data_IF_609216375606
#
_entry.id   IF_609216375606
#
_cell.length_a   1.000
_cell.length_b   1.000
_cell.length_c   1.000
_cell.angle_alpha   90.00
_cell.angle_beta   90.00
_cell.angle_gamma   90.00
#
_symmetry.space_group_name_H-M   'P 1'
#
loop_
_entity.id
_entity.type
_entity.pdbx_description
1 polymer ?
#
# COMPACT_ATOMS: atom_id res chain seq x y z
N UNK A 1 -35.87 -15.24 -24.41
CA UNK A 1 -34.98 -15.40 -23.43
C UNK A 1 -33.81 -14.46 -23.94
N UNK A 2 -33.75 -13.35 -23.92
CA UNK A 2 -32.37 -12.53 -24.63
C UNK A 2 -31.28 -13.30 -23.56
N UNK A 3 -30.40 -13.62 -23.78
CA UNK A 3 -28.91 -14.08 -22.73
C UNK A 3 -28.29 -12.70 -22.71
N UNK A 4 -28.22 -11.99 -21.08
CA UNK A 4 -27.29 -10.78 -20.83
C UNK A 4 -26.37 -11.50 -21.02
N UNK A 5 -25.25 -11.33 -21.76
CA UNK A 5 -23.78 -11.83 -22.11
C UNK A 5 -23.49 -10.64 -21.04
N UNK A 6 -23.17 -10.78 -19.73
CA UNK A 6 -22.05 -9.31 -18.95
C UNK A 6 -21.17 -9.03 -19.69
N UNK A 7 -21.06 -8.10 -20.18
CA UNK A 7 -20.37 -7.09 -21.30
C UNK A 7 -19.33 -7.26 -20.21
N UNK A 8 -18.15 -8.06 -20.57
CA UNK A 8 -16.70 -7.79 -19.71
C UNK A 8 -16.27 -6.58 -19.84
N UNK A 9 -16.46 -6.11 -21.03
CA UNK A 9 -15.43 -4.96 -21.17
C UNK A 9 -16.21 -3.13 -20.59
N UNK A 10 -17.10 -3.65 -19.57
CA UNK A 10 -17.83 -2.56 -18.97
C UNK A 10 -17.90 -3.26 -17.29
N UNK A 11 -16.76 -3.96 -16.70
CA UNK A 11 -16.90 -4.49 -15.12
C UNK A 11 -15.96 -3.61 -15.04
N UNK A 12 -16.30 -3.02 -14.06
CA UNK A 12 -15.65 -1.26 -13.05
C UNK A 12 -15.18 -2.20 -11.54
N UNK A 13 -14.30 -2.22 -11.43
CA UNK A 13 -13.85 -2.70 -10.12
C UNK A 13 -13.30 -1.31 -9.05
N UNK A 14 -14.02 -1.65 -7.80
CA UNK A 14 -13.81 -0.15 -6.82
C UNK A 14 -12.60 -0.83 -6.24
N UNK A 15 -11.78 0.59 -6.23
CA UNK A 15 -10.66 0.20 -5.86
C UNK A 15 -10.86 1.44 -3.78
N UNK A 16 -10.10 0.69 -3.17
CA UNK A 16 -10.16 1.35 -2.24
C UNK A 16 -9.39 1.50 -1.37
N UNK A 17 -8.56 2.57 -0.53
CA UNK A 17 -7.57 2.51 0.09
C UNK A 17 -7.67 2.33 2.24
N UNK A 18 -7.00 1.31 2.38
CA UNK A 18 -6.97 1.12 3.65
C UNK A 18 -5.98 1.67 4.70
N UNK A 19 -6.16 2.63 5.34
CA UNK A 19 -5.09 3.31 6.50
C UNK A 19 -5.45 2.52 7.49
N UNK A 20 -4.02 2.51 7.80
CA UNK A 20 -3.80 2.00 9.36
C UNK A 20 -2.79 2.92 10.48
N UNK A 21 -3.27 2.90 11.62
CA UNK A 21 -2.28 4.41 12.65
C UNK A 21 -1.70 3.22 13.15
N UNK A 22 -0.44 3.29 13.00
CA UNK A 22 0.75 2.36 13.84
C UNK A 22 1.15 2.58 15.13
N UNK A 23 0.80 3.71 15.46
CA UNK A 23 0.54 4.51 16.56
C UNK A 23 -0.35 3.91 17.49
N UNK A 24 -1.32 3.20 16.97
CA UNK A 24 -2.71 3.43 17.81
C UNK A 24 -3.14 4.28 18.51
N UNK A 25 -3.14 5.75 18.25
CA UNK A 25 -3.27 7.00 18.77
C UNK A 25 -2.34 7.35 19.48
N UNK A 26 -1.42 6.96 19.51
CA UNK A 26 -0.02 6.80 20.66
C UNK A 26 0.40 8.35 19.77
N UNK A 27 0.65 8.30 18.43
CA UNK A 27 1.27 9.41 17.77
C UNK A 27 0.57 11.01 18.28
N UNK A 28 -0.75 10.88 18.70
CA UNK A 28 -1.41 11.94 19.07
C UNK A 28 -0.46 12.48 20.35
N UNK A 29 -0.22 11.67 21.40
CA UNK A 29 0.35 12.19 22.65
C UNK A 29 2.24 12.24 22.57
N UNK A 30 2.48 11.24 21.98
CA UNK A 30 4.18 10.96 21.78
C UNK A 30 4.98 11.80 20.64
N UNK A 31 4.16 12.79 19.76
CA UNK A 31 5.02 13.19 18.69
C UNK A 31 4.57 12.38 17.60
N UNK A 32 4.99 12.93 15.89
CA UNK A 32 4.57 12.41 14.92
C UNK A 32 5.57 11.18 14.43
N UNK A 33 6.60 10.88 15.59
CA UNK A 33 8.07 9.97 15.32
C UNK A 33 7.36 8.74 16.08
N UNK A 34 6.91 8.83 16.26
CA UNK A 34 6.20 7.36 16.78
C UNK A 34 5.38 6.24 15.64
N UNK A 35 5.81 5.58 14.75
CA UNK A 35 5.15 4.62 13.63
C UNK A 35 3.73 5.43 13.22
N UNK A 36 4.62 5.82 11.89
CA UNK A 36 3.42 7.01 10.99
C UNK A 36 2.48 5.71 10.51
N UNK A 37 1.39 6.60 9.50
CA UNK A 37 0.61 5.66 8.72
C UNK A 37 0.72 4.69 8.07
N UNK A 38 0.30 3.64 7.92
CA UNK A 38 0.45 2.38 7.31
C UNK A 38 -0.33 1.83 5.98
N UNK A 39 -0.61 1.89 4.85
CA UNK A 39 -1.46 2.09 3.94
C UNK A 39 -1.56 0.59 2.98
N UNK A 40 -2.56 0.20 2.45
CA UNK A 40 -2.76 -0.68 1.41
C UNK A 40 -3.68 -0.28 0.53
N UNK A 41 -3.56 -1.01 -0.63
CA UNK A 41 -4.90 -0.93 -1.82
C UNK A 41 -5.99 -2.27 -1.88
N UNK A 42 -7.17 -2.11 -1.68
CA UNK A 42 -7.99 -3.17 -2.00
C UNK A 42 -8.88 -3.20 -2.83
N UNK A 43 -8.37 -4.32 -3.90
CA UNK A 43 -9.14 -4.57 -5.06
C UNK A 43 -9.11 -6.11 -5.15
N UNK A 44 -10.01 -6.43 -6.07
CA UNK A 44 -10.55 -7.80 -6.40
C UNK A 44 -10.57 -8.90 -5.40
N UNK A 45 -11.38 -8.15 -3.95
CA UNK A 45 -11.12 -8.40 -2.59
C UNK A 45 -10.02 -9.26 -1.82
N UNK A 46 -8.73 -8.43 -2.47
CA UNK A 46 -7.19 -9.06 -1.80
C UNK A 46 -6.96 -7.29 -1.59
N UNK A 47 -6.22 -7.56 -0.60
CA UNK A 47 -5.39 -6.21 0.25
C UNK A 47 -3.98 -6.36 -0.57
N UNK A 48 -3.42 -5.07 -0.77
CA UNK A 48 -1.66 -5.34 -1.50
C UNK A 48 -1.12 -4.22 -0.92
N UNK A 49 0.05 -4.28 -0.35
CA UNK A 49 1.13 -3.48 0.35
C UNK A 49 2.09 -4.04 0.16
N UNK A 50 3.01 -2.39 0.28
CA UNK A 50 4.60 -2.80 0.20
C UNK A 50 5.18 -2.64 1.76
N UNK A 51 6.44 -3.51 1.73
CA UNK A 51 7.12 -3.64 2.68
C UNK A 51 8.82 -4.32 2.54
N UNK A 52 9.03 -4.42 3.49
CA UNK A 52 10.70 -4.41 3.73
C UNK A 52 10.94 -6.08 3.01
N UNK A 53 10.18 -7.26 3.29
CA UNK A 53 9.49 -8.55 2.18
C UNK A 53 9.26 -7.99 0.83
N UNK A 54 8.77 -6.82 0.60
CA UNK A 54 8.60 -6.80 -1.45
C UNK A 54 6.82 -6.21 -1.46
N UNK A 55 6.68 -6.23 -2.12
CA UNK A 55 5.18 -6.22 -2.66
C UNK A 55 4.38 -7.61 -1.87
N UNK A 56 3.20 -7.51 -1.17
CA UNK A 56 2.82 -8.49 -0.71
C UNK A 56 1.33 -8.88 -0.25
N UNK A 57 0.20 -9.89 -0.45
CA UNK A 57 -1.03 -9.91 -0.44
C UNK A 57 -1.65 -10.44 0.88
N UNK A 58 -2.50 -9.87 1.17
CA UNK A 58 -3.52 -10.99 1.83
C UNK A 58 -5.20 -11.10 1.83
N UNK A 59 -5.63 -11.72 2.33
CA UNK A 59 -6.89 -11.07 2.44
C UNK A 59 -7.45 -10.01 3.20
N UNK A 60 -8.30 -9.07 2.93
CA UNK A 60 -8.36 -7.44 3.39
C UNK A 60 -8.54 -7.67 4.97
N UNK A 61 -8.19 -6.78 5.68
CA UNK A 61 -7.74 -6.77 7.35
C UNK A 61 -6.55 -8.16 7.78
N UNK A 62 -6.41 -8.85 6.71
CA UNK A 62 -5.74 -10.50 7.09
C UNK A 62 -4.36 -10.37 8.31
N UNK A 63 -3.84 -9.06 7.65
CA UNK A 63 -2.63 -8.91 8.67
C UNK A 63 -2.51 -9.10 10.41
N UNK A 64 -1.56 -8.68 10.84
CA UNK A 64 -1.24 -8.77 12.14
C UNK A 64 -1.95 -7.48 12.81
N UNK A 65 -2.33 -6.10 11.47
CA UNK A 65 -2.89 -5.14 11.88
C UNK A 65 -4.22 -5.39 12.81
N UNK A 66 -5.28 -6.13 11.75
CA UNK A 66 -6.32 -6.77 11.83
C UNK A 66 -7.42 -5.60 10.87
N UNK A 67 -8.06 -5.24 10.94
CA UNK A 67 -9.14 -4.37 10.60
C UNK A 67 -8.53 -2.69 10.24
N UNK A 68 -8.82 -2.23 9.11
CA UNK A 68 -8.22 -0.82 9.30
C UNK A 68 -8.99 0.55 10.17
N UNK A 69 -8.21 1.53 10.29
CA UNK A 69 -9.02 2.31 11.04
C UNK A 69 -9.48 3.39 10.13
N UNK A 70 -8.93 3.43 9.15
CA UNK A 70 -9.87 4.47 7.83
C UNK A 70 -10.15 3.29 6.39
N UNK A 71 -10.83 3.62 5.82
CA UNK A 71 -11.09 3.38 4.27
C UNK A 71 -11.62 4.11 3.64
N UNK A 72 -10.41 4.48 2.37
CA UNK A 72 -11.22 5.79 1.75
C UNK A 72 -11.20 4.81 0.28
N UNK A 73 -12.56 5.49 -0.35
CA UNK A 73 -13.10 5.05 -1.82
C UNK A 73 -12.19 5.86 -2.63
N UNK A 74 -11.19 5.14 -3.57
CA UNK A 74 -10.11 5.74 -4.57
C UNK A 74 -10.88 5.57 -6.05
N UNK A 75 -11.93 5.23 -6.12
CA UNK A 75 -12.95 4.95 -7.66
C UNK A 75 -13.02 3.92 -8.02
N UNK A 76 -13.43 3.80 -9.58
CA UNK A 76 -13.22 2.87 -10.49
C UNK A 76 -12.44 2.04 -11.34
N UNK A 77 -11.76 1.11 -11.58
CA UNK A 77 -10.99 0.83 -12.76
C UNK A 77 -11.35 0.15 -12.98
N UNK A 78 -11.21 0.07 -14.69
CA UNK A 78 -11.23 -0.74 -15.73
C UNK A 78 -10.44 -1.88 -15.86
N UNK A 79 -8.70 -1.68 -14.78
CA UNK A 79 -7.61 -2.56 -14.77
C UNK A 79 -8.23 -4.14 -14.82
N UNK A 80 -7.90 -5.17 -15.23
CA UNK A 80 -8.09 -6.57 -14.87
C UNK A 80 -7.28 -6.85 -13.90
N UNK A 81 -7.98 -8.05 -13.11
CA UNK A 81 -7.22 -8.93 -12.34
C UNK A 81 -5.86 -8.86 -12.80
N UNK A 82 -5.39 -9.94 -14.29
CA UNK A 82 -4.66 -10.23 -14.94
C UNK A 82 -3.56 -8.82 -14.89
N UNK A 83 -4.33 -7.90 -15.49
CA UNK A 83 -3.17 -7.09 -16.09
C UNK A 83 -2.62 -6.44 -14.70
N UNK A 84 -3.09 -6.23 -13.77
CA UNK A 84 -2.99 -5.97 -12.09
C UNK A 84 -1.81 -6.50 -11.65
N UNK A 85 -1.96 -7.70 -11.86
CA UNK A 85 -1.11 -8.73 -11.22
C UNK A 85 -0.01 -8.70 -12.11
N UNK A 86 0.43 -8.37 -13.27
CA UNK A 86 1.58 -8.59 -14.06
C UNK A 86 2.16 -6.87 -13.86
N UNK A 87 1.68 -6.13 -14.03
CA UNK A 87 2.20 -4.66 -13.16
C UNK A 87 2.69 -4.85 -11.78
N UNK A 88 2.29 -5.27 -10.87
CA UNK A 88 2.72 -5.61 -9.32
C UNK A 88 4.01 -6.39 -9.77
N UNK A 89 3.83 -7.18 -10.37
CA UNK A 89 5.14 -8.22 -10.51
C UNK A 89 5.87 -7.72 -10.97
N UNK A 90 5.99 -6.59 -11.86
CA UNK A 90 6.82 -5.82 -12.48
C UNK A 90 7.65 -4.68 -11.92
N UNK A 91 6.89 -4.08 -10.77
CA UNK A 91 7.18 -2.94 -9.72
C UNK A 91 8.06 -4.07 -8.49
N UNK A 92 7.43 -5.00 -8.55
CA UNK A 92 8.63 -6.15 -7.70
C UNK A 92 9.77 -6.65 -8.08
N UNK A 93 9.95 -6.26 -9.17
CA UNK A 93 11.32 -7.00 -9.60
C UNK A 93 11.80 -5.31 -9.61
N UNK A 94 11.38 -4.46 -9.90
CA UNK A 94 12.19 -3.03 -10.39
C UNK A 94 12.41 -2.08 -9.48
N UNK A 95 11.28 -1.76 -8.79
CA UNK A 95 11.33 -0.26 -8.13
C UNK A 95 10.55 -0.77 -6.69
N UNK A 96 9.98 -2.15 -6.42
CA UNK A 96 9.54 -2.19 -5.18
C UNK A 96 9.80 -3.76 -4.87
N UNK A 97 11.50 -3.46 -4.92
CA UNK A 97 11.62 -5.23 -4.16
C UNK A 97 12.12 -4.80 -2.29
N UNK A 98 12.12 -5.67 -1.59
CA UNK A 98 12.29 -5.49 -0.45
C UNK A 98 13.70 -4.96 -0.07
N UNK A 99 14.73 -4.79 -0.42
CA UNK A 99 15.84 -4.38 -0.07
C UNK A 99 15.68 -2.86 -0.34
N UNK A 100 14.60 -2.41 -1.61
CA UNK A 100 14.54 -0.87 -1.84
C UNK A 100 13.71 -0.33 -0.57
N UNK A 101 12.90 -0.58 -0.14
CA UNK A 101 12.09 -0.26 1.09
C UNK A 101 12.97 0.89 1.73
N UNK A 102 12.51 2.11 2.08
CA UNK A 102 12.79 2.95 3.48
C UNK A 102 12.01 3.68 3.38
N UNK A 103 11.96 3.41 4.73
CA UNK A 103 10.98 4.34 5.66
C UNK A 103 10.33 5.71 5.37
N UNK A 104 11.07 7.00 5.17
CA UNK A 104 10.63 7.45 4.55
C UNK A 104 10.24 8.07 3.02
N UNK A 105 11.04 7.38 1.96
CA UNK A 105 11.45 8.03 0.94
C UNK A 105 10.86 6.85 -0.29
N UNK A 106 10.85 5.54 0.43
CA UNK A 106 10.20 4.45 -0.31
C UNK A 106 9.87 3.62 0.18
N UNK A 107 8.17 3.77 0.91
CA UNK A 107 7.39 2.84 1.83
C UNK A 107 6.23 2.49 1.27
N UNK A 108 5.31 2.12 2.10
CA UNK A 108 3.99 1.49 1.52
C UNK A 108 2.87 2.64 1.24
N UNK A 109 3.14 4.05 1.58
CA UNK A 109 2.30 5.17 0.90
C UNK A 109 2.61 5.59 -0.26
N UNK A 110 4.06 5.61 -0.63
CA UNK A 110 4.55 5.97 -1.92
C UNK A 110 3.91 4.84 -3.05
N UNK A 111 4.27 3.52 -2.17
CA UNK A 111 3.73 2.39 -3.20
C UNK A 111 2.01 2.66 -3.76
N UNK A 112 1.32 2.45 -2.64
CA UNK A 112 -0.33 2.68 -2.55
C UNK A 112 -0.60 3.98 -3.69
N UNK A 113 0.25 5.28 -3.25
CA UNK A 113 -0.06 7.10 -4.50
C UNK A 113 -0.02 5.94 -5.92
N UNK A 114 1.14 5.28 -6.10
CA UNK A 114 1.73 4.91 -7.42
C UNK A 114 0.47 4.14 -7.72
N UNK A 115 0.11 2.89 -7.15
CA UNK A 115 -0.82 2.30 -7.63
C UNK A 115 -2.11 2.97 -7.72
N UNK A 116 -3.04 3.95 -6.62
CA UNK A 116 -3.85 4.39 -6.89
C UNK A 116 -3.93 4.87 -8.28
N UNK A 117 -2.69 5.83 -8.20
CA UNK A 117 -2.68 6.28 -9.42
C UNK A 117 -3.23 5.59 -10.93
N UNK A 118 -2.21 4.38 -10.68
CA UNK A 118 -2.14 3.42 -12.27
C UNK A 118 -3.91 2.58 -12.20
N UNK A 119 -4.89 2.64 -11.28
CA UNK A 119 -5.88 2.24 -11.04
C UNK A 119 -6.58 3.17 -11.37
N UNK A 120 -6.84 4.02 -11.02
CA UNK A 120 -7.62 5.46 -11.00
C UNK A 120 -7.59 6.65 -11.35
N UNK A 121 -6.22 6.86 -11.76
CA UNK A 121 -5.65 8.15 -11.90
C UNK A 121 -5.74 9.03 -10.84
N UNK A 122 -6.11 8.78 -9.55
CA UNK A 122 -6.28 9.78 -8.53
C UNK A 122 -5.01 9.27 -7.33
N UNK A 123 -4.60 9.88 -6.92
CA UNK A 123 -3.80 10.22 -5.65
C UNK A 123 -4.42 9.52 -4.18
N UNK A 124 -3.44 8.80 -3.42
CA UNK A 124 -3.95 9.29 -2.10
C UNK A 124 -3.81 10.36 -1.33
N UNK A 125 -4.68 10.88 -0.51
CA UNK A 125 -4.98 11.77 0.99
C UNK A 125 -3.56 12.17 0.97
N UNK A 126 -2.87 13.63 0.55
CA UNK A 126 -1.86 14.41 0.89
C UNK A 126 -1.46 14.20 2.78
N UNK A 127 -1.94 14.27 3.32
CA UNK A 127 -1.68 14.12 4.53
C UNK A 127 -1.04 12.66 5.09
N UNK A 128 -0.88 11.62 4.01
CA UNK A 128 -0.40 10.67 4.64
C UNK A 128 1.13 10.75 3.45
N UNK A 129 0.89 10.95 2.57
CA UNK A 129 2.34 11.23 1.48
C UNK A 129 3.13 12.26 2.02
N UNK A 130 2.77 13.25 2.61
CA UNK A 130 3.65 14.51 3.01
C UNK A 130 4.31 13.99 4.78
N UNK A 131 3.88 12.84 5.37
CA UNK A 131 3.91 12.92 7.29
C UNK A 131 5.76 12.31 7.07
N UNK A 132 6.39 11.65 6.13
CA UNK A 132 8.18 11.88 5.78
C UNK A 132 8.67 13.09 6.24
N UNK A 133 7.71 14.11 5.41
CA UNK A 133 8.73 15.22 5.09
C UNK A 133 8.48 16.36 6.44
N UNK A 134 7.14 15.84 6.76
CA UNK A 134 6.74 16.45 8.27
C UNK A 134 8.03 16.10 9.13
N UNK A 135 7.97 14.64 9.95
CA UNK A 135 8.91 14.16 10.77
C UNK A 135 10.61 14.82 10.72
N UNK A 136 10.86 14.68 9.01
CA UNK A 136 11.91 15.39 8.69
C UNK A 136 12.81 16.30 8.81
N UNK A 137 11.56 17.26 9.09
CA UNK A 137 11.72 18.86 9.30
C UNK A 137 11.73 19.00 10.12
N UNK A 138 12.10 18.18 11.17
CA UNK A 138 12.14 18.88 12.90
C UNK A 138 13.58 18.45 13.38
N UNK A 139 14.39 19.02 14.22
CA UNK A 139 15.59 18.73 14.60
C UNK A 139 15.65 16.88 15.31
N UNK A 140 14.72 16.77 15.75
CA UNK A 140 14.59 15.46 16.24
C UNK A 140 14.90 14.51 15.30
N UNK A 141 13.90 14.84 14.16
CA UNK A 141 13.81 13.65 12.57
C UNK A 141 15.19 13.84 12.37
N UNK A 142 15.96 14.80 12.17
CA UNK A 142 17.47 15.02 11.45
C UNK A 142 17.97 13.93 12.30
N UNK A 143 18.28 14.27 13.65
CA UNK A 143 19.13 13.24 14.42
C UNK A 143 19.10 12.45 14.66
N UNK A 144 17.68 11.62 13.70
CA UNK A 144 17.50 10.29 13.95
C UNK A 144 17.51 9.40 12.81
N UNK A 145 17.53 10.68 11.44
CA UNK A 145 18.01 10.18 10.19
C UNK A 145 18.55 8.68 9.88
N UNK A 146 19.59 8.84 10.55
CA UNK A 146 20.17 7.49 10.20
C UNK A 146 19.63 5.77 10.88
N UNK A 147 19.27 6.27 12.30
CA UNK A 147 18.01 5.34 12.75
C UNK A 147 17.07 4.75 11.72
N UNK A 148 16.52 5.91 11.23
CA UNK A 148 14.32 5.77 10.67
C UNK A 148 15.17 5.05 9.38
N UNK A 149 16.44 5.31 9.23
CA UNK A 149 16.24 4.78 7.42
C UNK A 149 16.63 3.40 7.40
N UNK A 150 17.44 2.40 9.08
CA UNK A 150 17.49 1.44 8.98
C UNK A 150 16.09 0.64 9.25
N UNK A 151 14.67 1.12 9.64
CA UNK A 151 13.85 0.73 9.64
C UNK A 151 13.24 -0.09 8.99
N UNK A 152 13.02 -1.07 8.42
CA UNK A 152 12.18 -2.13 7.77
C UNK A 152 10.80 -2.21 8.38
N UNK A 153 9.56 -1.62 7.99
CA UNK A 153 8.21 -2.16 8.10
C UNK A 153 7.68 -3.37 7.02
N UNK A 154 7.49 -4.41 7.43
CA UNK A 154 6.39 -5.17 7.19
C UNK A 154 6.00 -6.25 7.90
N UNK A 155 4.56 -5.74 7.71
CA UNK A 155 3.23 -6.36 8.62
C UNK A 155 3.15 -7.94 8.37
N UNK A 156 2.95 -8.97 9.45
CA UNK A 156 3.46 -10.39 9.23
C UNK A 156 1.72 -10.58 9.17
N UNK A 157 1.54 -11.71 8.18
CA UNK A 157 0.45 -12.15 7.40
C UNK A 157 -0.08 -12.13 5.82
N UNK A 158 1.12 -11.30 5.26
CA UNK A 158 0.55 -11.15 3.80
C UNK A 158 1.69 -12.43 3.44
N UNK A 159 1.38 -12.51 2.01
CA UNK A 159 2.39 -13.30 1.10
C UNK A 159 2.82 -12.70 0.28
N UNK A 160 4.40 -12.69 0.29
CA UNK A 160 5.27 -12.05 -1.05
C UNK A 160 4.73 -12.05 -2.47
N UNK A 161 4.36 -11.49 -3.47
CA UNK A 161 4.03 -12.14 -4.47
C UNK A 161 5.44 -11.74 -5.47
N UNK A 162 5.73 -13.41 -5.92
CA UNK A 162 6.86 -13.01 -6.76
C UNK A 162 6.65 -14.14 -7.90
N UNK A 163 7.33 -13.87 -9.33
CA UNK A 163 6.93 -14.28 -10.41
C UNK A 163 6.82 -15.36 -10.96
N UNK A 164 6.96 -16.41 -9.64
CA UNK A 164 6.78 -17.92 -9.80
C UNK A 164 5.09 -18.35 -9.84
N UNK A 165 4.18 -17.78 -9.61
CA UNK A 165 3.30 -18.71 -9.45
C UNK A 165 2.47 -18.47 -10.10
N UNK A 166 2.71 -18.36 -12.10
CA UNK A 166 1.36 -18.15 -12.98
C UNK A 166 1.61 -19.71 -13.61
N UNK A 167 1.62 -21.03 -13.63
CA UNK A 167 1.59 -22.05 -14.00
C UNK A 167 0.50 -22.76 -13.06
N UNK A 168 -0.71 -22.93 -13.02
CA UNK A 168 -1.40 -24.33 -12.81
C UNK A 168 -2.55 -24.21 -13.28
#
# INVERSE_FOLDING_TARGET
YRDTVLDISKLRFQTVLFIYDLSRGMARQLSPIMLGEHTSIVIYGEEFFYGGAGISSCPPGGTMLGPPDTVVELGNTEVTEEIFMDYLSSLGETTYSGDKYRLFEHNCNTFTNEVAQFLTGNKIPSYITDLPSEVLSTPFGQVLRPILDSIHIAPPGGNVISSQNNHS
#
